data_IF_602109874376
#
_entry.id   IF_602109874376
#
_cell.length_a   1.000
_cell.length_b   1.000
_cell.length_c   1.000
_cell.angle_alpha   90.00
_cell.angle_beta   90.00
_cell.angle_gamma   90.00
#
_symmetry.space_group_name_H-M   'P 1'
#
loop_
_entity.id
_entity.type
_entity.pdbx_description
1 polymer ?
#
# COMPACT_ATOMS: atom_id res chain seq x y z
N UNK A 1 2.39 -3.37 -5.59
CA UNK A 1 3.26 -3.13 -6.14
C UNK A 1 4.48 -3.78 -5.29
N UNK A 2 5.56 -4.73 -5.44
CA UNK A 2 6.38 -5.12 -4.43
C UNK A 2 7.99 -5.29 -5.97
N UNK A 3 8.68 -4.72 -5.13
CA UNK A 3 10.32 -4.32 -5.51
C UNK A 3 11.26 -4.48 -4.81
N UNK A 4 11.96 -5.07 -6.04
CA UNK A 4 13.41 -5.58 -5.13
C UNK A 4 14.58 -4.91 -4.55
N UNK A 5 15.35 -5.18 -4.43
CA UNK A 5 16.74 -4.53 -3.28
C UNK A 5 17.22 -3.60 -4.31
N UNK A 6 17.69 -4.07 -5.73
CA UNK A 6 17.54 -2.77 -6.97
C UNK A 6 16.36 -2.03 -7.15
N UNK A 7 15.14 -1.77 -6.77
CA UNK A 7 14.56 -1.09 -6.96
C UNK A 7 13.72 -1.34 -8.47
N UNK A 8 13.67 -3.01 -8.98
CA UNK A 8 13.55 -3.21 -10.16
C UNK A 8 11.84 -4.26 -9.59
N UNK A 9 10.56 -3.93 -10.61
CA UNK A 9 9.83 -4.86 -9.75
C UNK A 9 9.79 -5.83 -9.59
N UNK A 10 9.76 -6.37 -8.77
CA UNK A 10 9.24 -8.48 -8.60
C UNK A 10 8.09 -8.59 -9.60
N UNK A 11 8.60 -9.99 -10.50
CA UNK A 11 7.56 -10.12 -11.26
C UNK A 11 6.94 -10.81 -10.74
N UNK A 12 6.82 -11.41 -9.75
CA UNK A 12 5.70 -12.52 -8.99
C UNK A 12 4.43 -11.53 -7.71
N UNK A 13 5.30 -10.20 -7.68
CA UNK A 13 5.06 -9.35 -6.68
C UNK A 13 4.07 -8.37 -6.93
N UNK A 14 3.24 -8.24 -8.68
CA UNK A 14 2.73 -7.42 -9.15
C UNK A 14 1.57 -7.50 -9.35
N UNK A 15 0.13 -6.76 -8.54
CA UNK A 15 -1.32 -6.82 -9.22
C UNK A 15 -1.61 -5.75 -8.99
N UNK A 16 -3.00 -5.69 -9.50
CA UNK A 16 -4.01 -4.67 -10.19
C UNK A 16 -5.28 -5.02 -9.17
N UNK A 17 -5.18 -4.02 -8.25
CA UNK A 17 -6.76 -5.25 -7.52
C UNK A 17 -6.15 -6.41 -6.61
N UNK A 18 -6.94 -7.15 -6.85
CA UNK A 18 -6.67 -9.09 -6.65
C UNK A 18 -5.80 -9.68 -7.52
N UNK A 19 -5.87 -8.98 -9.16
CA UNK A 19 -5.43 -9.54 -10.25
C UNK A 19 -4.02 -9.53 -10.38
N UNK A 20 -3.24 -10.88 -10.64
CA UNK A 20 -1.88 -10.69 -10.49
C UNK A 20 -1.38 -10.32 -11.96
N UNK A 21 -0.55 -9.34 -12.42
CA UNK A 21 -0.35 -9.03 -13.61
C UNK A 21 0.76 -10.32 -14.27
N UNK A 22 0.35 -10.18 -15.57
CA UNK A 22 1.36 -11.27 -16.46
C UNK A 22 2.54 -10.05 -16.77
N UNK A 23 3.92 -11.13 -16.75
CA UNK A 23 4.91 -10.54 -17.40
C UNK A 23 4.91 -9.51 -18.53
N UNK A 24 4.01 -9.62 -19.70
CA UNK A 24 3.53 -9.30 -20.43
C UNK A 24 2.74 -7.67 -20.42
N UNK A 25 2.07 -7.76 -19.47
CA UNK A 25 1.04 -6.62 -18.85
C UNK A 25 2.31 -5.57 -18.06
N UNK A 26 3.14 -6.09 -17.43
CA UNK A 26 4.09 -5.29 -16.75
C UNK A 26 4.94 -4.70 -17.61
N UNK A 27 5.32 -5.58 -18.73
CA UNK A 27 6.19 -4.74 -20.33
C UNK A 27 5.61 -3.57 -20.53
N UNK A 28 3.92 -3.86 -20.89
CA UNK A 28 3.42 -3.20 -21.55
C UNK A 28 2.93 -1.63 -20.77
N UNK A 29 3.30 -2.18 -19.26
CA UNK A 29 2.59 -0.87 -18.61
C UNK A 29 3.34 -0.08 -17.81
N UNK A 30 4.47 -0.53 -17.52
CA UNK A 30 5.80 0.33 -17.11
C UNK A 30 7.22 0.25 -18.16
N UNK A 31 7.17 0.10 -19.32
CA UNK A 31 7.83 -0.27 -20.05
C UNK A 31 9.01 -1.18 -20.55
N UNK A 32 9.50 -1.08 -19.33
CA UNK A 32 10.72 -1.55 -18.20
C UNK A 32 10.70 -2.51 -16.84
N UNK A 33 11.23 -3.23 -16.38
CA UNK A 33 11.38 -3.82 -15.05
C UNK A 33 11.78 -2.53 -14.13
N UNK A 34 12.49 -1.66 -14.12
CA UNK A 34 12.79 -0.73 -13.92
C UNK A 34 12.01 0.68 -13.64
N UNK A 35 11.42 0.77 -12.58
CA UNK A 35 10.55 1.67 -11.95
C UNK A 35 11.43 3.46 -12.19
N UNK A 36 11.03 3.93 -13.01
CA UNK A 36 11.98 5.37 -13.82
C UNK A 36 11.82 6.43 -12.33
N UNK A 37 12.61 7.24 -12.28
CA UNK A 37 12.54 8.28 -11.21
C UNK A 37 11.41 9.34 -10.88
N UNK A 38 10.85 9.75 -12.07
CA UNK A 38 9.22 10.39 -12.29
C UNK A 38 8.08 9.31 -12.26
N UNK A 39 8.48 8.04 -12.77
CA UNK A 39 7.15 6.75 -12.15
C UNK A 39 6.89 6.53 -11.06
N UNK A 40 8.22 7.34 -9.98
CA UNK A 40 8.48 6.60 -8.61
C UNK A 40 7.62 7.74 -7.93
N UNK A 41 7.71 9.46 -8.66
CA UNK A 41 6.69 9.76 -7.41
C UNK A 41 5.48 9.96 -7.62
N UNK A 42 5.17 8.82 -8.32
CA UNK A 42 3.39 8.90 -8.67
C UNK A 42 3.09 7.15 -7.07
N UNK A 43 4.07 6.74 -7.08
CA UNK A 43 3.78 5.53 -6.20
C UNK A 43 4.10 5.80 -4.58
N UNK A 44 3.06 5.44 -3.56
CA UNK A 44 3.23 5.40 -2.64
C UNK A 44 4.28 4.06 -1.45
N UNK A 45 5.29 4.54 -1.04
CA UNK A 45 5.97 3.56 -0.66
C UNK A 45 5.02 3.08 0.92
N UNK A 46 4.37 1.75 1.24
CA UNK A 46 3.73 1.36 2.16
C UNK A 46 5.03 0.60 3.19
N UNK A 47 5.38 1.14 4.18
CA UNK A 47 5.92 1.23 5.28
C UNK A 47 5.44 0.47 6.94
N UNK A 48 4.44 0.82 6.73
CA UNK A 48 3.95 0.20 8.58
C UNK A 48 2.67 -0.39 8.06
N UNK A 49 2.45 -0.91 9.48
CA UNK A 49 1.22 -2.41 9.64
C UNK A 49 -0.52 -1.57 9.20
N UNK A 50 -0.28 -0.17 8.86
CA UNK A 50 -1.65 0.29 8.47
C UNK A 50 -2.09 0.46 7.04
N UNK A 51 -0.77 0.43 6.35
CA UNK A 51 -0.80 -0.18 5.39
C UNK A 51 -0.91 -1.70 4.50
N UNK A 52 -1.34 -2.31 5.36
CA UNK A 52 -2.28 -3.64 4.86
C UNK A 52 -3.59 -3.26 4.61
N UNK A 53 -4.45 -2.55 5.21
CA UNK A 53 -5.61 -1.51 5.23
C UNK A 53 -5.69 -0.99 3.79
N UNK A 54 -4.62 -0.09 3.49
CA UNK A 54 -4.51 0.83 2.37
C UNK A 54 -4.65 -0.26 0.87
N UNK A 55 -3.74 -1.65 1.25
CA UNK A 55 -3.98 -2.26 0.35
C UNK A 55 -5.12 -3.57 -0.11
N UNK A 56 -6.25 -3.41 0.67
CA UNK A 56 -7.08 -4.22 1.20
C UNK A 56 -8.39 -3.39 -0.01
N UNK A 57 -8.72 -2.20 -0.30
CA UNK A 57 -9.37 -1.60 -0.93
C UNK A 57 -9.06 -1.37 -2.42
N UNK A 58 -9.82 -2.40 -3.03
CA UNK A 58 -8.92 -2.84 -4.39
C UNK A 58 -8.84 -1.71 -5.60
N UNK A 59 -9.42 -0.06 -5.10
CA UNK A 59 -9.65 0.31 -6.26
C UNK A 59 -8.82 2.09 -5.98
N UNK A 60 -7.87 2.11 -6.04
CA UNK A 60 -6.47 2.41 -5.36
C UNK A 60 -6.57 4.01 -6.24
N UNK A 61 -7.23 4.69 -7.13
CA UNK A 61 -7.10 5.86 -7.62
C UNK A 61 -7.80 7.10 -6.94
N UNK A 62 -8.82 6.62 -6.43
CA UNK A 62 -9.94 7.27 -5.90
C UNK A 62 -9.83 7.48 -4.17
N UNK A 63 -9.67 6.06 -3.84
CA UNK A 63 -10.14 5.21 -2.81
C UNK A 63 -8.61 5.62 -1.18
N UNK A 64 -7.44 5.83 -2.10
CA UNK A 64 -6.55 5.68 -1.47
C UNK A 64 -6.48 7.01 -0.74
N UNK A 65 -6.55 7.86 -0.88
CA UNK A 65 -6.85 9.93 -0.64
C UNK A 65 -7.73 9.40 0.65
N UNK A 66 -8.99 8.98 0.72
CA UNK A 66 -9.83 8.64 1.56
C UNK A 66 -9.54 7.90 2.55
N UNK A 67 -8.64 6.42 2.09
CA UNK A 67 -8.91 5.92 3.43
C UNK A 67 -7.15 5.99 3.78
N UNK A 68 -6.16 6.40 3.06
CA UNK A 68 -4.77 7.10 3.76
C UNK A 68 -5.82 8.46 4.81
N UNK A 69 -6.23 9.58 4.48
CA UNK A 69 -6.84 10.44 5.47
C UNK A 69 -7.53 9.48 6.34
N UNK A 70 -8.59 8.52 6.25
CA UNK A 70 -9.34 8.15 7.59
C UNK A 70 -7.72 7.24 8.36
N UNK A 71 -7.33 7.16 7.71
CA UNK A 71 -6.07 6.24 8.57
C UNK A 71 -5.64 7.23 9.79
N UNK A 72 -4.85 8.24 9.10
CA UNK A 72 -4.32 9.65 9.89
C UNK A 72 -5.88 9.95 10.51
N UNK A 73 -6.68 10.75 10.39
CA UNK A 73 -7.67 10.77 11.23
C UNK A 73 -7.82 10.22 12.77
N UNK A 74 -7.51 8.91 12.47
CA UNK A 74 -7.85 8.18 13.60
C UNK A 74 -6.80 7.96 14.11
N UNK A 75 -5.28 8.16 13.72
CA UNK A 75 -4.11 8.16 14.47
C UNK A 75 -4.25 9.99 15.25
N UNK A 76 -4.62 10.82 14.59
CA UNK A 76 -4.36 11.97 15.42
C UNK A 76 -5.28 12.33 15.94
N UNK A 77 -6.59 11.98 16.43
CA UNK A 77 -7.75 11.62 17.07
C UNK A 77 -7.71 10.82 18.40
N UNK A 78 -6.62 10.22 18.85
CA UNK A 78 -6.19 9.30 18.97
C UNK A 78 -7.68 7.86 19.93
N UNK A 79 -8.33 7.67 18.90
CA UNK A 79 -9.33 6.93 18.88
C UNK A 79 -8.68 5.66 18.81
N UNK A 80 -7.83 4.77 18.09
CA UNK A 80 -7.36 3.99 18.47
C UNK A 80 -6.61 3.86 19.48
N UNK A 81 -5.45 4.69 20.13
CA UNK A 81 -4.86 4.78 21.27
C UNK A 81 -6.30 4.44 22.52
N UNK A 82 -6.66 5.34 22.93
CA UNK A 82 -7.94 5.41 23.55
C UNK A 82 -8.92 3.79 23.21
N UNK A 83 -9.06 3.27 22.42
CA UNK A 83 -9.13 1.38 22.21
C UNK A 83 -8.49 0.76 22.86
N UNK A 84 -7.15 0.82 22.86
CA UNK A 84 -5.94 0.21 23.12
C UNK A 84 -6.06 -0.35 24.69
N UNK A 85 -6.05 1.60 25.04
CA UNK A 85 -6.28 1.87 26.32
C UNK A 85 -7.16 1.29 27.76
N UNK A 86 -8.35 0.73 27.25
CA UNK A 86 -9.56 0.62 27.30
C UNK A 86 -9.57 -0.72 27.45
N UNK A 87 -8.78 -1.44 26.10
CA UNK A 87 -9.01 -2.90 26.40
C UNK A 87 -7.55 -3.56 25.94
N UNK A 88 -6.41 -3.57 26.61
CA UNK A 88 -4.92 -3.77 26.57
C UNK A 88 -4.88 -5.38 26.17
N UNK A 89 -5.45 -6.04 26.82
CA UNK A 89 -5.24 -7.43 26.34
C UNK A 89 -5.62 -7.79 25.02
N UNK A 90 -6.60 -7.13 24.92
CA UNK A 90 -7.24 -7.52 23.61
C UNK A 90 -6.25 -7.51 22.13
N UNK A 91 -5.43 -6.13 22.35
CA UNK A 91 -4.41 -5.46 20.94
C UNK A 91 -2.90 -5.87 21.72
N UNK A 92 -2.50 -6.21 22.36
CA UNK A 92 -1.17 -6.16 23.26
C UNK A 92 -0.86 -7.57 23.28
N UNK A 93 -1.34 -8.06 23.53
CA UNK A 93 -1.18 -9.80 24.06
C UNK A 93 -1.60 -10.57 23.47
#
# INVERSE_FOLDING_TARGET
>A
MKSDFFGSIDPDGCYFGRRKLSREELENTYGTRHIGHDQAKGLVGLMDFFCFIETWYNDASTIYNDVNRSIQYVHRSLLVHRGIVADPNRYLL
#
